data_IF_475415083828
#
_entry.id   IF_475415083828
#
_cell.length_a   1.000
_cell.length_b   1.000
_cell.length_c   1.000
_cell.angle_alpha   90.00
_cell.angle_beta   90.00
_cell.angle_gamma   90.00
#
_symmetry.space_group_name_H-M   'P 1'
#
loop_
_entity.id
_entity.type
_entity.pdbx_description
1 polymer ?
#
# COMPACT_ATOMS: atom_id res chain seq x y z
N UNK A 1 -9.81 53.71 10.48
CA UNK A 1 -9.34 53.07 11.14
C UNK A 1 -9.21 51.30 11.47
N UNK A 2 -10.70 50.58 11.44
CA UNK A 2 -11.18 49.71 11.13
C UNK A 2 -10.44 48.21 10.94
N UNK A 3 -9.59 48.55 9.21
CA UNK A 3 -9.52 47.81 8.32
C UNK A 3 -8.15 46.91 8.88
N UNK A 4 -7.36 47.99 9.29
CA UNK A 4 -5.73 46.99 9.70
C UNK A 4 -5.96 46.11 11.55
N UNK A 5 -6.99 46.19 11.81
CA UNK A 5 -7.36 45.36 13.55
C UNK A 5 -7.89 43.89 12.58
N UNK A 6 -8.71 44.04 11.74
CA UNK A 6 -9.57 42.93 10.83
C UNK A 6 -8.58 42.22 9.87
N UNK A 7 -7.32 43.02 9.17
CA UNK A 7 -6.79 41.72 8.26
C UNK A 7 -5.72 41.41 8.87
N UNK A 8 -5.15 41.88 10.33
CA UNK A 8 -3.87 41.22 11.25
C UNK A 8 -4.17 40.00 11.45
N UNK A 9 -5.51 39.68 11.97
CA UNK A 9 -6.17 37.81 12.63
C UNK A 9 -6.10 37.32 11.14
N UNK A 10 -6.90 38.12 10.21
CA UNK A 10 -7.35 37.21 9.20
C UNK A 10 -5.46 36.54 8.38
N UNK A 11 -4.36 37.71 8.30
CA UNK A 11 -3.38 37.12 7.77
C UNK A 11 -2.92 35.97 8.44
N UNK A 12 -2.80 35.85 10.27
CA UNK A 12 -2.60 35.19 11.04
C UNK A 12 -2.69 33.59 10.67
N UNK A 13 -4.36 33.56 10.69
CA UNK A 13 -5.07 32.32 10.13
C UNK A 13 -4.55 32.17 8.77
N UNK A 14 -4.22 32.54 7.87
CA UNK A 14 -3.90 31.91 6.86
C UNK A 14 -2.83 31.58 6.57
N UNK A 15 -2.25 32.48 7.60
CA UNK A 15 -0.36 31.52 7.71
C UNK A 15 -0.53 30.25 8.66
N UNK A 16 -0.99 30.17 10.09
CA UNK A 16 -1.09 28.74 9.95
C UNK A 16 -1.79 27.47 9.39
N UNK A 17 -2.80 28.14 8.83
CA UNK A 17 -3.63 27.35 7.48
C UNK A 17 -2.38 26.89 6.65
N UNK A 18 -1.54 27.78 6.05
CA UNK A 18 -0.15 27.42 5.21
C UNK A 18 0.84 26.43 5.88
N UNK A 19 1.21 27.02 7.05
CA UNK A 19 2.21 25.73 8.05
C UNK A 19 1.41 24.48 8.43
N UNK A 20 0.01 24.65 8.26
CA UNK A 20 -0.40 23.22 8.64
C UNK A 20 -0.21 22.69 7.73
N UNK A 21 -0.63 23.24 6.36
CA UNK A 21 -0.32 22.13 4.92
C UNK A 21 0.73 21.47 4.89
N UNK A 22 1.79 22.78 5.64
CA UNK A 22 3.06 22.40 4.30
C UNK A 22 3.72 21.53 5.71
N UNK A 23 3.58 21.25 6.76
CA UNK A 23 4.51 21.04 7.84
C UNK A 23 3.79 19.53 8.47
N UNK A 24 1.92 19.28 8.36
CA UNK A 24 1.22 18.63 8.83
C UNK A 24 -0.04 18.28 7.42
N UNK A 25 0.86 17.45 6.19
CA UNK A 25 -0.15 17.30 5.31
C UNK A 25 -1.32 16.71 5.21
N UNK A 26 -1.68 15.40 6.29
CA UNK A 26 -2.54 14.68 6.36
C UNK A 26 -3.79 15.22 7.57
N UNK A 27 -3.43 16.29 8.43
CA UNK A 27 -3.99 17.27 9.42
C UNK A 27 -5.29 17.92 9.13
N UNK A 28 -6.38 17.94 10.20
CA UNK A 28 -7.69 18.32 9.85
C UNK A 28 -7.57 20.07 9.54
N UNK A 29 -6.18 20.49 9.51
CA UNK A 29 -6.34 21.85 9.34
C UNK A 29 -4.88 22.22 7.86
N UNK A 30 -4.98 21.29 7.03
CA UNK A 30 -4.56 21.04 6.12
C UNK A 30 -5.58 20.75 4.78
N UNK A 31 -5.82 21.86 3.86
CA UNK A 31 -6.29 22.17 2.88
C UNK A 31 -6.26 21.13 1.33
N UNK A 32 -5.05 20.65 1.69
CA UNK A 32 -4.89 19.66 0.14
C UNK A 32 -3.95 18.47 1.16
N UNK A 33 -4.90 17.65 1.11
CA UNK A 33 -4.69 16.45 2.01
C UNK A 33 -3.68 15.40 1.29
N UNK A 34 -2.52 15.73 0.49
CA UNK A 34 -1.70 15.08 0.06
C UNK A 34 -0.06 15.19 0.14
N UNK A 35 0.53 14.62 -0.06
CA UNK A 35 2.14 14.62 -0.08
C UNK A 35 3.13 14.03 -1.48
N UNK A 36 3.45 15.13 -1.47
CA UNK A 36 4.68 14.45 -3.11
C UNK A 36 5.72 13.84 -2.11
N UNK A 37 5.75 12.80 -2.93
CA UNK A 37 6.69 11.57 -2.39
C UNK A 37 7.68 11.28 -3.79
N UNK A 38 9.56 11.60 -3.43
CA UNK A 38 10.05 11.09 -4.57
C UNK A 38 10.82 9.17 -4.03
N UNK A 39 10.45 8.66 -4.36
CA UNK A 39 10.63 6.82 -4.19
C UNK A 39 12.36 6.79 -4.93
N UNK A 40 12.95 6.47 -3.53
CA UNK A 40 14.78 6.02 -3.87
C UNK A 40 14.96 4.78 -4.55
N UNK A 41 15.32 4.95 -6.07
CA UNK A 41 14.84 4.20 -7.27
C UNK A 41 15.49 2.97 -7.19
N UNK A 42 16.19 2.20 -6.46
CA UNK A 42 16.59 0.90 -6.81
C UNK A 42 16.27 -0.42 -6.38
N UNK A 43 15.48 -0.49 -4.94
CA UNK A 43 15.20 -1.91 -4.44
C UNK A 43 13.51 -1.45 -5.45
N UNK A 44 13.05 -1.09 -5.49
CA UNK A 44 11.62 -0.50 -6.07
C UNK A 44 11.62 -1.14 -7.52
N UNK A 45 13.08 -0.99 -8.32
CA UNK A 45 12.75 -1.30 -9.63
C UNK A 45 13.45 -2.81 -9.90
N UNK A 46 13.67 -3.57 -8.85
CA UNK A 46 14.29 -4.84 -8.73
C UNK A 46 12.90 -5.75 -8.49
N UNK A 47 12.31 -4.96 -7.45
CA UNK A 47 11.32 -5.64 -7.19
C UNK A 47 10.00 -5.68 -8.42
N UNK A 48 9.77 -4.03 -8.74
CA UNK A 48 9.16 -4.47 -10.18
C UNK A 48 9.43 -5.07 -11.45
N UNK A 49 10.35 -5.50 -11.51
CA UNK A 49 10.50 -6.48 -12.17
C UNK A 49 10.43 -8.21 -11.90
N UNK A 50 11.03 -8.89 -10.50
CA UNK A 50 10.46 -9.80 -10.30
C UNK A 50 8.74 -9.88 -10.37
N UNK A 51 7.96 -9.21 -9.74
CA UNK A 51 6.40 -8.52 -9.57
C UNK A 51 6.14 -8.87 -11.03
N UNK A 52 6.49 -8.13 -12.32
CA UNK A 52 6.08 -8.63 -13.70
C UNK A 52 5.98 -9.87 -13.76
N UNK A 53 7.28 -10.67 -13.43
CA UNK A 53 7.46 -12.28 -13.87
C UNK A 53 6.11 -12.89 -13.58
N UNK A 54 6.10 -12.84 -11.93
CA UNK A 54 5.34 -13.70 -11.36
C UNK A 54 3.85 -12.72 -11.71
N UNK A 55 3.35 -12.14 -12.25
CA UNK A 55 2.22 -11.61 -12.65
C UNK A 55 1.98 -12.21 -13.87
N UNK A 56 2.75 -12.39 -15.04
CA UNK A 56 2.49 -12.91 -16.23
C UNK A 56 2.63 -13.98 -15.71
N UNK A 57 3.47 -15.12 -15.19
CA UNK A 57 3.12 -16.50 -15.02
C UNK A 57 1.57 -16.56 -14.42
N UNK A 58 1.51 -15.55 -13.39
CA UNK A 58 0.00 -16.33 -13.01
C UNK A 58 -1.27 -15.73 -13.94
N UNK A 59 -0.91 -15.58 -15.04
CA UNK A 59 -2.17 -14.78 -15.50
C UNK A 59 -1.99 -15.67 -17.13
N UNK A 60 -1.38 -16.70 -17.06
CA UNK A 60 -0.52 -17.86 -17.80
C UNK A 60 -1.82 -19.25 -17.27
N UNK A 61 -1.66 -19.22 -15.87
CA UNK A 61 -2.62 -20.21 -14.84
C UNK A 61 -3.77 -19.39 -14.54
N UNK A 62 -4.38 -18.30 -14.99
CA UNK A 62 -5.71 -17.79 -14.32
C UNK A 62 -6.62 -19.15 -14.06
N UNK A 63 -6.28 -20.42 -14.25
CA UNK A 63 -7.85 -21.52 -14.67
C UNK A 63 -8.26 -22.09 -13.27
N UNK A 64 -7.19 -21.41 -12.17
CA UNK A 64 -7.49 -21.72 -10.82
C UNK A 64 -8.17 -20.87 -10.23
N UNK A 65 -8.91 -21.23 -8.66
CA UNK A 65 -9.28 -20.36 -7.62
C UNK A 65 -7.57 -19.45 -7.08
N UNK A 66 -6.47 -19.85 -6.90
CA UNK A 66 -5.00 -19.76 -6.37
C UNK A 66 -4.48 -18.79 -7.17
N UNK A 67 -4.37 -18.93 -8.76
CA UNK A 67 -4.28 -18.18 -10.15
C UNK A 67 -4.70 -17.16 -9.58
N UNK A 68 -6.06 -16.91 -9.64
CA UNK A 68 -6.85 -15.81 -9.76
C UNK A 68 -6.91 -15.06 -8.33
N UNK A 69 -6.79 -15.37 -7.13
CA UNK A 69 -6.50 -14.72 -5.84
C UNK A 69 -5.08 -13.80 -5.97
N UNK A 70 -4.37 -14.77 -6.63
CA UNK A 70 -3.05 -13.84 -6.47
C UNK A 70 -2.95 -13.34 -7.78
N UNK A 71 -3.68 -13.18 -8.95
CA UNK A 71 -3.50 -12.46 -9.63
C UNK A 71 -3.98 -10.74 -9.61
N UNK A 72 -5.50 -10.52 -8.59
CA UNK A 72 -6.19 -9.98 -8.16
C UNK A 72 -5.23 -9.09 -7.35
N UNK A 73 -4.19 -10.11 -6.21
CA UNK A 73 -3.17 -8.98 -5.26
C UNK A 73 -2.67 -8.75 -6.24
N UNK A 74 -1.75 -9.10 -7.38
CA UNK A 74 -0.74 -8.20 -8.33
C UNK A 74 -1.51 -7.11 -8.79
N UNK A 75 -3.00 -7.35 -9.24
CA UNK A 75 -3.86 -6.01 -9.83
C UNK A 75 -3.95 -4.74 -9.24
N UNK A 76 -4.19 -5.33 -7.62
CA UNK A 76 -4.21 -3.96 -6.14
C UNK A 76 -2.51 -3.41 -6.72
N UNK A 77 -2.18 -3.89 -6.55
CA UNK A 77 -0.36 -3.60 -6.40
C UNK A 77 -0.19 -2.66 -7.85
N UNK A 78 -0.97 -3.09 -8.99
CA UNK A 78 -0.27 -2.41 -10.35
C UNK A 78 -1.17 -0.88 -10.15
N UNK A 79 -2.46 -0.94 -9.79
CA UNK A 79 -3.41 -0.06 -9.41
C UNK A 79 -2.95 0.83 -8.18
N UNK A 80 -1.86 0.52 -7.41
CA UNK A 80 -1.71 1.72 -6.34
C UNK A 80 -0.05 2.67 -7.02
N UNK A 81 -0.22 3.82 -6.29
CA UNK A 81 0.58 4.60 -6.15
C UNK A 81 2.04 4.15 -6.04
N UNK A 82 2.36 3.19 -6.46
CA UNK A 82 3.95 2.33 -5.78
C UNK A 82 4.62 2.32 -7.06
N UNK A 83 4.09 1.57 -7.89
CA UNK A 83 4.48 1.12 -9.38
C UNK A 83 5.18 2.33 -10.22
N UNK A 84 3.97 3.43 -10.07
CA UNK A 84 4.59 4.67 -10.90
C UNK A 84 6.00 5.58 -10.65
N UNK A 85 6.84 5.21 -11.08
CA UNK A 85 7.83 6.20 -11.05
C UNK A 85 8.07 7.67 -11.47
N UNK A 86 8.75 8.17 -10.46
CA UNK A 86 8.86 9.66 -10.30
C UNK A 86 8.11 9.89 -9.07
N UNK A 87 7.85 11.54 -9.05
CA UNK A 87 6.96 12.27 -8.09
C UNK A 87 5.85 11.63 -8.44
N UNK A 88 5.83 11.58 -7.41
CA UNK A 88 3.66 10.94 -7.13
C UNK A 88 3.13 11.66 -5.88
N UNK A 89 2.34 12.28 -6.04
CA UNK A 89 1.14 12.63 -5.06
C UNK A 89 0.01 11.78 -4.29
N UNK A 90 0.54 11.52 -3.23
CA UNK A 90 -0.23 10.35 -2.47
C UNK A 90 -1.00 11.33 -1.64
N UNK A 91 -2.17 11.36 -1.92
CA UNK A 91 -3.98 11.67 -0.61
C UNK A 91 -4.35 10.57 0.23
N UNK A 92 -4.97 10.88 1.58
CA UNK A 92 -5.70 10.34 2.15
C UNK A 92 -6.46 9.30 1.81
N UNK A 93 -7.08 9.32 0.53
CA UNK A 93 -8.32 8.91 0.03
C UNK A 93 -7.54 7.34 -0.70
N UNK A 94 -5.88 8.15 -1.57
CA UNK A 94 -5.32 6.74 -2.29
C UNK A 94 -4.69 5.86 -0.61
N UNK A 95 -4.55 6.18 0.37
CA UNK A 95 -4.35 4.92 1.13
C UNK A 95 -5.28 4.36 1.27
N UNK A 96 -6.78 5.19 1.63
CA UNK A 96 -7.86 4.30 2.05
C UNK A 96 -8.29 3.07 1.16
N UNK A 97 -8.30 3.35 -0.48
CA UNK A 97 -8.65 3.03 -1.55
C UNK A 97 -7.63 1.44 -1.27
N UNK A 98 -6.09 1.73 -0.75
CA UNK A 98 -5.58 0.92 -1.29
C UNK A 98 -5.50 -0.08 0.40
N UNK A 99 -5.60 0.27 1.53
CA UNK A 99 -6.13 -0.45 2.51
C UNK A 99 -7.66 -1.18 2.38
N UNK A 100 -8.21 -1.40 1.72
CA UNK A 100 -9.84 -1.48 1.57
C UNK A 100 -9.43 -2.58 0.48
N UNK A 101 -8.69 -2.92 -0.54
CA UNK A 101 -8.13 -3.36 -1.99
C UNK A 101 -7.53 -4.65 -0.89
N UNK A 102 -6.09 -4.21 -0.47
CA UNK A 102 -5.59 -4.85 0.55
C UNK A 102 -6.38 -5.95 1.57
N UNK A 103 -7.16 -5.57 2.14
CA UNK A 103 -8.32 -5.85 3.23
C UNK A 103 -8.84 -7.72 1.60
N UNK A 104 -9.46 -6.70 0.74
CA UNK A 104 -10.05 -7.94 0.23
C UNK A 104 -9.24 -9.08 0.00
N UNK A 105 -7.89 -8.65 -0.66
CA UNK A 105 -6.85 -9.48 -1.00
C UNK A 105 -6.80 -10.37 -0.04
N UNK A 106 -6.79 -10.40 1.41
CA UNK A 106 -6.18 -10.69 2.58
C UNK A 106 -7.74 -12.01 2.72
N UNK A 107 -8.75 -11.57 2.35
CA UNK A 107 -9.85 -12.44 2.60
C UNK A 107 -9.69 -13.14 2.13
N UNK A 108 -9.33 -12.78 0.31
CA UNK A 108 -9.28 -13.95 -0.90
C UNK A 108 -8.49 -14.98 -0.26
N UNK A 109 -7.06 -14.89 -0.09
CA UNK A 109 -6.20 -15.70 0.87
C UNK A 109 -6.42 -16.23 1.70
N UNK A 110 -7.09 -15.94 2.91
CA UNK A 110 -7.50 -16.63 4.37
C UNK A 110 -9.19 -17.76 3.69
N UNK A 111 -9.54 -17.51 2.17
CA UNK A 111 -10.42 -18.44 2.21
C UNK A 111 -9.55 -19.75 1.64
N UNK A 112 -8.60 -19.18 1.16
CA UNK A 112 -7.85 -20.45 0.15
C UNK A 112 -7.55 -21.46 1.38
N UNK A 113 -6.62 -20.76 2.65
CA UNK A 113 -6.26 -22.01 3.67
C UNK A 113 -7.34 -22.58 3.98
N UNK A 114 -8.63 -22.08 4.15
CA UNK A 114 -10.18 -22.60 4.65
C UNK A 114 -10.85 -23.42 3.58
N UNK A 115 -11.02 -23.65 2.04
CA UNK A 115 -11.48 -24.19 1.41
C UNK A 115 -10.78 -25.76 1.16
N UNK A 116 -11.61 -26.57 1.24
CA UNK A 116 -10.92 -27.88 1.13
C UNK A 116 -11.08 -28.93 -0.25
N UNK A 117 -11.88 -27.38 -1.39
CA UNK A 117 -11.34 -28.03 -2.48
C UNK A 117 -10.22 -27.40 -3.28
N UNK A 118 -8.80 -26.52 -2.33
CA UNK A 118 -7.99 -26.32 -2.75
C UNK A 118 -6.70 -27.13 -2.05
N UNK A 119 -6.24 -27.93 -3.00
CA UNK A 119 -5.05 -28.52 -2.03
C UNK A 119 -3.99 -27.54 -1.87
N UNK A 120 -3.88 -27.88 -0.92
CA UNK A 120 -1.94 -26.89 -0.38
C UNK A 120 -1.13 -27.64 0.29
N UNK A 121 0.00 -28.00 0.04
CA UNK A 121 1.22 -28.85 1.11
C UNK A 121 1.09 -27.94 1.96
N UNK A 122 1.80 -28.32 3.04
CA UNK A 122 2.41 -27.53 4.43
C UNK A 122 3.34 -26.37 3.61
N UNK A 123 3.85 -26.86 2.87
CA UNK A 123 4.71 -25.45 2.73
C UNK A 123 4.00 -24.42 1.92
N UNK A 124 3.41 -24.66 1.13
CA UNK A 124 2.23 -23.78 0.51
C UNK A 124 1.67 -22.87 1.69
N UNK A 125 1.01 -23.86 2.56
CA UNK A 125 0.28 -22.91 3.40
C UNK A 125 0.83 -22.01 4.41
N UNK A 126 2.11 -22.51 4.42
CA UNK A 126 2.93 -22.05 5.38
C UNK A 126 3.56 -20.40 4.89
N UNK A 127 3.75 -20.44 3.73
CA UNK A 127 4.17 -19.75 2.91
C UNK A 127 3.08 -18.34 2.63
N UNK A 128 1.82 -18.83 2.50
CA UNK A 128 0.18 -18.26 2.20
C UNK A 128 0.03 -17.33 3.73
N UNK A 129 0.28 -18.17 4.94
CA UNK A 129 0.33 -17.82 5.97
C UNK A 129 0.66 -16.94 6.32
N UNK A 130 2.22 -16.61 6.02
CA UNK A 130 3.17 -15.65 6.15
C UNK A 130 2.73 -13.81 5.23
N UNK A 131 2.79 -14.54 3.92
CA UNK A 131 1.59 -13.41 3.04
C UNK A 131 0.31 -12.66 3.08
N UNK A 132 -0.67 -13.89 4.04
CA UNK A 132 -1.75 -13.42 4.87
C UNK A 132 -0.60 -11.89 6.01
N UNK A 133 -0.27 -12.45 6.83
CA UNK A 133 0.13 -11.83 8.01
C UNK A 133 1.21 -10.72 7.65
N UNK A 134 2.20 -10.14 6.75
CA UNK A 134 2.54 -9.61 5.77
C UNK A 134 1.44 -7.87 5.25
N UNK A 135 0.49 -8.80 4.63
CA UNK A 135 -0.43 -8.17 3.94
C UNK A 135 -1.39 -7.29 5.02
N UNK A 136 -1.64 -7.90 6.19
CA UNK A 136 -2.53 -7.45 7.30
C UNK A 136 -1.18 -6.27 8.31
N UNK A 137 -0.44 -6.72 8.36
CA UNK A 137 0.77 -5.75 8.50
C UNK A 137 0.70 -4.25 7.70
N UNK A 138 0.64 -4.78 6.40
CA UNK A 138 0.72 -3.55 5.57
C UNK A 138 -0.50 -2.37 5.58
N UNK A 139 -2.28 -3.25 6.34
CA UNK A 139 -3.15 -2.94 6.24
C UNK A 139 -3.12 -1.78 7.54
N UNK A 140 -2.58 -2.32 8.28
CA UNK A 140 -2.57 -1.39 9.68
C UNK A 140 -1.32 -0.22 9.79
N UNK A 141 -0.83 -0.77 9.20
CA UNK A 141 0.74 0.56 9.22
C UNK A 141 -0.18 1.78 8.03
N UNK A 142 -0.96 1.31 6.93
CA UNK A 142 -1.59 2.33 5.96
C UNK A 142 -2.70 3.12 6.81
N UNK A 143 -3.38 2.11 7.91
CA UNK A 143 -4.70 3.16 8.48
C UNK A 143 -4.02 4.18 9.48
N UNK A 144 -3.11 3.88 10.04
CA UNK A 144 -2.37 4.72 11.00
C UNK A 144 -1.82 5.74 10.02
N UNK A 145 -1.25 5.36 8.86
CA UNK A 145 -1.12 7.20 8.08
C UNK A 145 -2.11 7.81 7.76
N UNK A 146 -3.54 7.29 8.06
CA UNK A 146 -4.54 7.99 7.46
C UNK A 146 -5.39 8.76 9.21
N UNK A 147 -4.69 8.36 10.19
CA UNK A 147 -5.08 8.90 11.68
C UNK A 147 -4.40 9.93 12.28
N UNK A 148 -2.73 9.38 12.06
CA UNK A 148 -2.14 10.45 12.74
C UNK A 148 -1.75 11.78 12.06
N UNK A 149 -1.51 12.87 12.55
CA UNK A 149 -1.42 14.47 12.35
C UNK A 149 0.25 14.50 12.45
N UNK A 150 0.82 13.39 11.40
CA UNK A 150 2.32 12.81 11.22
C UNK A 150 3.06 14.60 10.33
N UNK A 151 4.03 14.79 10.72
CA UNK A 151 4.86 15.74 10.58
C UNK A 151 5.57 14.99 9.08
N UNK A 152 6.16 16.30 7.91
CA UNK A 152 6.25 15.79 6.47
C UNK A 152 7.70 14.78 6.76
N UNK A 153 8.42 14.63 7.74
CA UNK A 153 9.47 14.03 7.90
C UNK A 153 9.16 12.25 8.32
N UNK A 154 7.85 12.36 9.32
CA UNK A 154 7.70 11.36 9.62
C UNK A 154 6.72 10.47 9.21
N UNK A 155 6.23 11.07 7.98
CA UNK A 155 4.93 10.80 7.09
C UNK A 155 6.04 10.00 5.68
N UNK A 156 6.97 11.16 5.47
CA UNK A 156 7.87 10.19 4.21
C UNK A 156 8.77 9.04 5.04
N UNK A 157 8.99 8.43 6.03
CA UNK A 157 9.81 7.74 7.23
C UNK A 157 8.24 6.50 6.82
N UNK A 158 7.33 6.62 7.25
CA UNK A 158 6.20 6.25 7.42
C UNK A 158 5.88 5.43 6.14
N UNK A 159 5.18 6.09 5.34
CA UNK A 159 5.39 5.72 4.02
C UNK A 159 6.12 4.86 3.26
N UNK A 160 7.78 5.23 3.93
CA UNK A 160 8.68 4.08 3.08
C UNK A 160 8.64 2.89 3.61
N UNK A 161 8.55 3.26 4.71
CA UNK A 161 8.43 1.59 5.98
C UNK A 161 7.09 0.53 5.22
N UNK A 162 5.78 1.16 4.74
CA UNK A 162 4.53 0.62 4.55
C UNK A 162 5.40 0.28 2.94
N UNK A 163 5.90 0.95 2.07
CA UNK A 163 6.01 0.72 0.80
C UNK A 163 7.18 -0.78 1.27
N UNK A 164 7.92 -1.08 2.15
CA UNK A 164 9.20 -2.02 2.28
C UNK A 164 8.21 -2.98 2.74
N UNK A 165 7.16 -3.03 3.89
CA UNK A 165 6.53 -4.17 3.84
C UNK A 165 5.70 -4.43 3.13
N UNK A 166 4.98 -3.58 2.02
CA UNK A 166 4.28 -4.20 0.72
C UNK A 166 4.88 -4.55 0.21
N UNK A 167 6.26 -4.76 -0.46
CA UNK A 167 7.10 -5.22 -1.50
C UNK A 167 7.21 -7.17 -0.28
N UNK A 168 7.51 -6.53 0.71
CA UNK A 168 7.85 -8.00 1.17
C UNK A 168 6.76 -8.95 1.16
N UNK A 169 5.57 -8.28 1.31
CA UNK A 169 4.56 -9.28 1.07
C UNK A 169 3.61 -9.40 -0.01
N UNK A 170 4.78 -9.19 -1.00
CA UNK A 170 4.46 -9.34 -2.82
C UNK A 170 5.37 -10.62 -2.95
N UNK A 171 6.77 -10.17 -2.21
CA UNK A 171 7.49 -11.68 -2.21
C UNK A 171 7.19 -12.55 -1.81
N UNK A 172 6.70 -12.66 -0.72
CA UNK A 172 6.07 -13.97 0.08
C UNK A 172 4.72 -14.33 -0.68
N UNK A 173 3.77 -13.53 -1.15
CA UNK A 173 3.34 -14.19 -2.31
C UNK A 173 3.64 -15.00 -3.95
N UNK A 174 4.92 -14.18 -4.12
CA UNK A 174 5.59 -14.74 -5.31
C UNK A 174 5.87 -16.34 -4.82
N UNK A 175 6.50 -16.12 -3.30
CA UNK A 175 7.17 -17.53 -2.91
C UNK A 175 6.11 -18.57 -2.97
N UNK A 176 5.06 -18.19 -2.16
CA UNK A 176 3.46 -18.74 -2.00
C UNK A 176 3.07 -19.49 -3.33
N UNK A 177 3.10 -18.88 -4.71
CA UNK A 177 2.71 -19.14 -5.35
C UNK A 177 3.74 -20.34 -6.51
N UNK A 178 4.84 -19.92 -6.07
CA UNK A 178 5.96 -21.11 -7.24
C UNK A 178 5.93 -22.21 -6.19
N UNK A 179 5.86 -21.70 -4.76
CA UNK A 179 5.95 -23.15 -3.59
C UNK A 179 4.36 -24.40 -4.39
N UNK A 180 3.11 -23.56 -4.24
CA UNK A 180 1.75 -24.49 -5.12
C UNK A 180 2.06 -24.63 -6.19
N UNK A 181 2.86 -23.99 -7.22
CA UNK A 181 2.80 -24.72 -8.54
C UNK A 181 3.78 -25.69 -8.53
N UNK A 182 5.08 -25.99 -7.83
CA UNK A 182 6.07 -26.75 -8.07
C UNK A 182 5.27 -28.33 -6.85
N UNK A 183 4.42 -28.03 -6.86
CA UNK A 183 3.51 -29.35 -6.13
C UNK A 183 2.55 -29.39 -6.97
N UNK A 184 2.13 -29.34 -7.83
CA UNK A 184 1.06 -29.47 -9.42
C UNK A 184 1.89 -30.73 -10.38
#
# INVERSE_FOLDING_TARGET
MNSIKVVMPVVALVIVFLLGNWLFPFSMISFNKSYSYDQDNVSGREFLKEYKVAKAFAKEQETDKVSIAVLDFYHTIDHSYIIELGKQSISKQSLYSLQLALEQNRKSFMKLLADDNVDLSIDSKQSLLFAINEIESTENQLKDLQQLPLKRSDLRRSIRNTLVTLVFACELTDHFYHSYIDQR
#
